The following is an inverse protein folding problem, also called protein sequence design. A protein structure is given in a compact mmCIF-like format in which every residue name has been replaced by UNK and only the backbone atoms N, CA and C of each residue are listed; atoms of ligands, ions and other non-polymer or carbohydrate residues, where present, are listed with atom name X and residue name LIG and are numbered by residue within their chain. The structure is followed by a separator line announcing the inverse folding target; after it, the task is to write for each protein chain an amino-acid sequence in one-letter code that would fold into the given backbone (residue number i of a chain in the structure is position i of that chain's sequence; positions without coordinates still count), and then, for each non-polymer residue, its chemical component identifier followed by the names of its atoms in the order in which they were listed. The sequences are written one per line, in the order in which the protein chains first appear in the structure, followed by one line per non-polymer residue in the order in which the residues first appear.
data_IF_881518314505
#
_entry.id   IF_881518314505
#
_cell.length_a   1.000
_cell.length_b   1.000
_cell.length_c   1.000
_cell.angle_alpha   90.00
_cell.angle_beta   90.00
_cell.angle_gamma   90.00
#
_symmetry.space_group_name_H-M   'P 1'
#
loop_
_entity.id
_entity.type
_entity.pdbx_description
1 polymer ?
#
# COMPACT_ATOMS: atom_id res chain seq x y z
N UNK A 1 -3.51 10.79 40.91
CA UNK A 1 -3.15 11.72 39.73
C UNK A 1 -1.98 11.06 38.97
N UNK A 2 -0.73 10.52 39.05
CA UNK A 2 0.35 10.27 38.01
C UNK A 2 -0.38 8.81 37.96
N UNK A 3 -0.80 8.09 37.70
CA UNK A 3 -1.21 6.63 37.61
C UNK A 3 -2.93 7.26 36.30
N UNK A 4 -3.55 8.38 36.56
CA UNK A 4 -4.56 8.39 35.64
C UNK A 4 -3.97 9.04 34.01
N UNK A 5 -2.60 9.87 34.33
CA UNK A 5 -1.87 10.49 33.50
C UNK A 5 -1.44 8.97 32.46
N UNK A 6 -0.54 8.46 33.43
CA UNK A 6 -0.35 7.43 32.13
C UNK A 6 -1.30 6.22 31.55
N UNK A 7 -1.94 6.33 31.87
CA UNK A 7 -3.28 5.56 31.54
C UNK A 7 -3.54 5.84 30.27
N UNK A 8 -3.72 7.13 30.05
CA UNK A 8 -4.49 7.65 28.50
C UNK A 8 -2.90 7.75 27.38
N UNK A 9 -1.75 8.08 28.30
CA UNK A 9 -0.53 8.39 27.27
C UNK A 9 -0.19 6.86 26.68
N UNK A 10 -0.36 5.72 27.43
CA UNK A 10 0.29 4.49 27.09
C UNK A 10 -0.70 3.77 25.47
N UNK A 11 -2.00 4.12 25.24
CA UNK A 11 -2.20 4.08 23.95
C UNK A 11 -2.04 4.66 22.95
N UNK A 12 -1.99 6.17 23.46
CA UNK A 12 -1.48 6.74 22.14
C UNK A 12 0.30 6.73 21.93
N UNK A 13 0.73 5.96 22.62
CA UNK A 13 2.07 5.65 22.05
C UNK A 13 1.78 4.22 21.34
N UNK A 14 1.49 3.45 21.73
CA UNK A 14 1.02 1.80 20.95
C UNK A 14 0.74 2.56 19.23
N UNK A 15 -0.44 3.47 19.52
CA UNK A 15 -0.68 3.92 17.80
C UNK A 15 0.21 4.21 17.07
N UNK A 16 1.14 5.23 17.72
CA UNK A 16 2.24 5.76 16.98
C UNK A 16 3.24 4.71 17.06
N UNK A 17 3.94 3.89 17.53
CA UNK A 17 4.84 2.56 17.59
C UNK A 17 4.31 2.05 16.15
N UNK A 18 2.96 1.13 16.08
CA UNK A 18 2.16 0.40 14.80
C UNK A 18 2.57 1.48 13.77
N UNK A 19 2.00 3.36 13.84
CA UNK A 19 2.03 3.79 12.68
C UNK A 19 4.00 3.88 12.12
N UNK A 20 4.63 3.94 12.98
CA UNK A 20 6.43 4.52 12.45
C UNK A 20 6.22 3.09 12.29
N UNK A 21 6.36 1.50 12.56
CA UNK A 21 6.26 0.32 11.82
C UNK A 21 5.60 0.07 10.09
N UNK A 22 4.74 0.72 9.93
CA UNK A 22 4.00 0.83 8.97
C UNK A 22 4.42 1.71 7.75
N UNK A 23 5.10 2.34 8.34
CA UNK A 23 6.04 3.34 7.35
C UNK A 23 7.13 2.37 6.49
N UNK A 24 7.42 1.20 7.27
CA UNK A 24 7.89 0.21 6.27
C UNK A 24 6.90 -0.73 5.04
N UNK A 25 6.27 -0.91 5.47
CA UNK A 25 5.02 -1.40 4.50
C UNK A 25 4.43 -0.44 3.89
N UNK A 26 4.66 0.89 3.55
CA UNK A 26 4.20 1.93 2.67
C UNK A 26 5.56 1.96 1.54
N UNK A 27 6.60 1.50 2.44
CA UNK A 27 7.91 1.95 1.34
C UNK A 27 8.19 0.49 0.68
N UNK A 28 7.47 -0.57 1.35
CA UNK A 28 7.80 -1.79 0.21
C UNK A 28 6.78 -1.58 -0.40
N UNK A 29 5.18 -0.73 -0.56
CA UNK A 29 4.70 -1.04 -2.06
C UNK A 29 5.16 0.32 -2.54
N UNK A 30 5.87 1.14 -2.04
CA UNK A 30 6.47 2.29 -2.94
C UNK A 30 7.35 1.93 -4.15
N UNK A 31 7.97 0.73 -3.88
CA UNK A 31 8.72 0.43 -5.05
C UNK A 31 7.90 -0.11 -6.23
N UNK A 32 7.29 -0.52 -6.65
CA UNK A 32 5.85 -0.73 -7.34
C UNK A 32 5.70 0.26 -7.88
N UNK A 33 6.12 1.61 -7.67
CA UNK A 33 5.77 3.06 -8.19
C UNK A 33 5.99 2.82 -8.99
N UNK A 34 7.54 2.77 -9.32
CA UNK A 34 8.21 2.97 -10.71
C UNK A 34 8.08 1.80 -11.61
N UNK A 35 7.87 0.61 -11.59
CA UNK A 35 7.77 -0.04 -12.39
C UNK A 35 6.50 0.00 -12.95
N UNK A 36 5.43 0.03 -12.13
CA UNK A 36 3.73 0.46 -12.64
C UNK A 36 3.91 2.25 -13.31
N UNK A 37 4.36 3.16 -13.19
CA UNK A 37 4.49 4.11 -13.93
C UNK A 37 5.31 3.81 -15.71
N UNK A 38 6.22 3.31 -15.50
CA UNK A 38 7.11 3.08 -16.78
C UNK A 38 6.21 2.43 -17.71
N UNK A 39 5.90 1.14 -17.04
CA UNK A 39 4.33 0.12 -17.63
C UNK A 39 3.77 1.18 -18.28
N UNK A 40 2.94 2.21 -17.35
CA UNK A 40 1.80 3.27 -17.81
C UNK A 40 2.20 4.07 -19.07
N UNK A 41 3.16 4.33 -18.75
CA UNK A 41 3.78 5.43 -20.05
C UNK A 41 4.10 4.75 -21.62
N UNK A 42 5.30 3.42 -21.47
CA UNK A 42 5.52 2.80 -22.44
C UNK A 42 4.36 2.31 -23.26
N UNK A 43 3.97 1.70 -22.33
CA UNK A 43 2.00 1.65 -23.22
C UNK A 43 2.09 0.08 -23.79
N UNK A 44 2.97 -1.13 -23.68
CA UNK A 44 3.16 -2.37 -24.09
C UNK A 44 1.85 -2.66 -24.77
N UNK A 45 2.61 -3.52 -26.39
CA UNK A 45 1.61 -3.95 -26.85
C UNK A 45 0.87 -5.84 -26.03
N UNK A 46 1.07 -6.04 -24.93
CA UNK A 46 0.62 -7.04 -24.36
C UNK A 46 0.54 -6.54 -22.71
N UNK A 47 -0.48 -6.39 -22.30
CA UNK A 47 -0.55 -5.50 -20.95
C UNK A 47 -0.20 -6.85 -19.61
N UNK A 48 0.59 -6.04 -18.61
CA UNK A 48 0.62 -6.75 -17.55
C UNK A 48 -0.56 -8.03 -16.96
N UNK A 49 -0.48 -8.80 -16.40
CA UNK A 49 -1.40 -9.10 -15.46
C UNK A 49 -1.13 -9.30 -13.86
N UNK A 50 -2.28 -9.68 -13.41
CA UNK A 50 -1.91 -9.85 -11.70
C UNK A 50 -1.02 -10.46 -11.32
N UNK A 51 -0.18 -9.95 -10.19
CA UNK A 51 1.08 -10.52 -9.79
C UNK A 51 2.55 -10.31 -11.03
N UNK A 52 2.02 -9.53 -11.99
CA UNK A 52 2.59 -9.76 -13.68
C UNK A 52 4.02 -8.59 -13.67
N UNK A 53 3.93 -7.12 -12.34
CA UNK A 53 4.46 -6.18 -12.87
C UNK A 53 5.83 -6.00 -12.33
N UNK A 54 6.17 -7.21 -11.85
CA UNK A 54 7.99 -7.66 -11.80
C UNK A 54 8.48 -6.44 -10.19
N UNK A 55 7.37 -6.09 -9.66
CA UNK A 55 7.32 -5.16 -7.91
C UNK A 55 7.34 -6.01 -6.75
N UNK A 56 6.89 -7.40 -7.17
CA UNK A 56 6.07 -8.09 -6.29
C UNK A 56 6.88 -8.95 -5.16
N UNK A 57 6.09 -9.19 -3.83
CA UNK A 57 6.58 -10.34 -2.74
C UNK A 57 5.99 -10.93 -2.58
N UNK A 58 5.96 -12.59 -3.40
CA UNK A 58 4.87 -13.52 -3.63
C UNK A 58 5.21 -14.36 -2.60
N UNK A 59 6.48 -14.68 -2.30
CA UNK A 59 6.82 -15.73 -1.32
C UNK A 59 8.10 -15.22 -0.46
N UNK A 60 7.51 -16.51 0.32
CA UNK A 60 8.68 -16.57 1.93
C UNK A 60 9.37 -16.06 2.14
N UNK A 61 10.34 -16.05 1.25
CA UNK A 61 11.64 -15.76 1.12
C UNK A 61 12.13 -14.22 0.75
N UNK A 62 11.04 -13.21 0.23
CA UNK A 62 10.78 -12.44 -0.12
C UNK A 62 10.33 -11.26 0.63
N UNK A 63 9.62 -12.14 1.33
CA UNK A 63 9.12 -11.28 3.06
C UNK A 63 10.04 -10.81 3.92
N UNK A 64 9.43 -9.12 4.36
CA UNK A 64 10.21 -8.47 5.09
C UNK A 64 9.57 -8.58 6.50
N UNK A 65 10.24 -8.18 7.95
CA UNK A 65 9.76 -8.31 8.93
C UNK A 65 8.53 -8.19 8.93
N UNK A 66 7.79 -7.02 8.66
CA UNK A 66 6.55 -6.37 8.90
C UNK A 66 5.81 -7.13 7.17
N UNK A 67 6.29 -7.46 6.10
CA UNK A 67 5.51 -7.45 5.08
C UNK A 67 5.47 -8.71 4.37
N UNK A 68 4.03 -9.31 4.80
CA UNK A 68 3.72 -10.97 3.80
C UNK A 68 4.14 -10.64 2.75
N UNK A 69 2.63 -10.17 1.94
CA UNK A 69 2.98 -9.99 0.58
C UNK A 69 2.99 -8.44 0.02
N UNK A 70 3.12 -8.48 -0.94
CA UNK A 70 2.59 -7.02 -1.91
C UNK A 70 2.51 -7.86 -3.14
N UNK A 71 1.02 -7.72 -3.41
CA UNK A 71 0.41 -8.51 -5.11
C UNK A 71 0.27 -6.90 -5.81
N UNK A 72 -0.37 -7.62 -6.98
CA UNK A 72 -0.76 -6.15 -8.15
C UNK A 72 -1.85 -6.56 -8.52
N UNK A 73 -2.70 -5.64 -8.84
CA UNK A 73 -3.98 -5.91 -9.99
C UNK A 73 -3.37 -5.82 -11.39
N UNK A 74 -4.80 -6.02 -12.20
CA UNK A 74 -4.64 -5.58 -13.67
C UNK A 74 -4.22 -4.46 -14.16
N UNK A 75 -4.48 -3.37 -13.17
CA UNK A 75 -4.24 -1.80 -13.08
C UNK A 75 -2.81 -1.60 -12.78
N UNK A 76 -2.35 -2.26 -11.95
CA UNK A 76 -1.14 -1.96 -11.21
C UNK A 76 -1.82 -1.33 -9.31
N UNK A 77 -3.01 -1.47 -9.14
CA UNK A 77 -3.09 -1.31 -7.75
C UNK A 77 -2.39 -2.80 -6.96
N UNK A 78 -1.59 -1.87 -6.12
CA UNK A 78 -0.60 -2.69 -5.24
C UNK A 78 -1.37 -2.94 -4.20
N UNK A 79 -1.32 -4.36 -3.48
CA UNK A 79 -1.89 -4.68 -2.12
C UNK A 79 -1.09 -5.42 -1.22
N UNK A 80 -0.53 -4.60 -0.17
CA UNK A 80 0.22 -5.37 0.81
C UNK A 80 -0.76 -5.72 2.19
N UNK A 81 0.15 -7.27 2.79
CA UNK A 81 -0.64 -7.63 3.40
C UNK A 81 0.41 -7.48 4.53
N UNK A 82 0.07 -6.88 5.67
CA UNK A 82 0.71 -6.58 7.24
C UNK A 82 1.37 -7.88 8.00
N UNK A 83 2.53 -7.64 8.71
CA UNK A 83 2.62 -9.03 9.47
C UNK A 83 3.56 -8.06 10.57
N UNK A 84 3.56 -8.88 11.93
CA UNK A 84 4.87 -8.84 12.87
C UNK A 84 4.54 -7.46 13.60
N UNK A 85 3.33 -6.33 13.11
CA UNK A 85 3.18 -5.10 13.50
C UNK A 85 2.23 -4.96 15.00
N UNK A 86 1.30 -5.68 15.20
CA UNK A 86 0.61 -5.76 16.37
C UNK A 86 -0.37 -6.56 15.36
N UNK A 87 -1.30 -7.36 16.62
CA UNK A 87 -2.70 -8.15 16.75
C UNK A 87 -3.25 -7.21 15.65
N UNK A 88 -4.11 -6.27 16.28
CA UNK A 88 -4.89 -5.70 15.38
C UNK A 88 -4.84 -4.90 14.04
N UNK A 89 -3.51 -5.02 13.28
CA UNK A 89 -2.98 -5.02 11.91
C UNK A 89 -2.51 -6.26 11.24
N UNK A 90 -2.30 -6.65 11.87
CA UNK A 90 -2.11 -7.92 11.37
C UNK A 90 -2.68 -8.94 10.44
N UNK A 91 -2.34 -9.48 9.34
CA UNK A 91 -3.33 -10.18 8.47
C UNK A 91 -4.42 -9.04 7.38
N UNK A 92 -4.10 -8.02 7.87
CA UNK A 92 -4.69 -6.36 7.19
C UNK A 92 -4.39 -6.24 5.70
N UNK A 93 -4.71 -5.21 5.31
CA UNK A 93 -4.18 -4.81 3.62
C UNK A 93 -4.43 -3.60 3.89
N UNK A 94 -3.09 -2.98 2.84
CA UNK A 94 -2.87 -1.71 2.81
C UNK A 94 -3.09 -1.72 1.07
N UNK A 95 -3.65 -0.64 0.81
CA UNK A 95 -3.40 -0.74 -1.21
C UNK A 95 -3.03 1.35 -1.47
N UNK A 96 -2.52 0.52 -2.50
CA UNK A 96 -1.59 1.89 -3.22
C UNK A 96 -2.03 1.77 -5.09
N UNK A 97 -3.49 2.77 -5.22
CA UNK A 97 -3.56 2.90 -6.19
C UNK A 97 -3.23 3.58 -7.70
N UNK A 98 -3.11 3.79 -8.79
CA UNK A 98 -2.90 4.15 -9.74
C UNK A 98 -4.01 5.21 -10.19
N UNK A 99 -3.84 6.58 -10.08
CA UNK A 99 -4.88 7.56 -10.52
C UNK A 99 -4.92 8.24 -12.08
N UNK A 100 -5.91 8.23 -12.52
CA UNK A 100 -5.56 8.54 -13.91
C UNK A 100 -5.93 10.19 -13.69
N UNK A 101 -6.81 10.79 -12.70
CA UNK A 101 -7.17 11.97 -12.52
C UNK A 101 -7.34 11.68 -10.82
N UNK A 102 -7.53 13.50 -10.20
CA UNK A 102 -7.80 13.21 -8.79
C UNK A 102 -8.81 12.31 -8.21
N UNK A 103 -9.30 11.45 -9.13
CA UNK A 103 -10.35 10.94 -8.26
C UNK A 103 -10.50 9.86 -8.98
N UNK A 104 -10.38 9.37 -10.04
CA UNK A 104 -10.77 8.54 -10.95
C UNK A 104 -9.65 7.23 -10.76
N UNK A 105 -9.54 5.98 -10.40
CA UNK A 105 -8.57 5.01 -10.76
C UNK A 105 -7.78 4.83 -11.75
N UNK A 106 -6.48 4.93 -12.63
CA UNK A 106 -6.14 4.33 -13.91
C UNK A 106 -6.76 3.15 -14.17
N UNK A 107 -6.51 2.94 -15.50
CA UNK A 107 -6.78 0.98 -16.00
C UNK A 107 -6.32 1.10 -17.27
N UNK A 108 -5.40 -0.37 -17.17
CA UNK A 108 -4.02 -0.31 -18.35
C UNK A 108 -5.14 -0.83 -19.60
N UNK A 109 -4.43 -0.78 -20.27
CA UNK A 109 -4.61 -1.17 -21.90
C UNK A 109 -3.55 -1.18 -22.32
N UNK A 110 -3.73 -2.75 -23.25
CA UNK A 110 -2.25 -2.79 -24.21
C UNK A 110 -2.29 -1.57 -25.32
N UNK A 111 -1.17 -1.71 -25.77
CA UNK A 111 -0.88 -0.42 -26.81
C UNK A 111 -0.89 1.12 -26.83
N UNK A 112 -1.71 1.39 -25.27
CA UNK A 112 -1.61 2.48 -24.95
C UNK A 112 -0.70 2.87 -23.90
N UNK A 113 -0.20 4.00 -24.20
CA UNK A 113 0.76 4.88 -23.62
C UNK A 113 -0.34 6.30 -22.51
N UNK A 114 0.08 6.31 -21.88
CA UNK A 114 -1.24 6.88 -20.75
C UNK A 114 -0.22 7.37 -19.68
N UNK A 115 -0.56 8.79 -18.95
CA UNK A 115 -0.03 9.60 -18.22
C UNK A 115 -0.44 9.41 -16.67
N UNK A 116 -0.02 8.70 -15.52
CA UNK A 116 -0.51 8.89 -14.26
C UNK A 116 -0.78 9.99 -13.93
N UNK A 117 -1.88 10.77 -13.04
CA UNK A 117 -2.26 11.62 -12.38
C UNK A 117 -1.46 11.72 -11.34
N UNK A 118 -1.52 10.48 -10.52
CA UNK A 118 -1.28 10.28 -8.90
C UNK A 118 -1.15 9.24 -8.69
N UNK A 119 -1.56 8.99 -7.45
CA UNK A 119 -1.22 7.74 -6.25
C UNK A 119 -2.32 8.11 -5.25
N UNK A 120 -3.49 7.22 -4.83
CA UNK A 120 -3.96 6.82 -4.05
C UNK A 120 -3.48 5.92 -2.95
N UNK A 121 -3.62 6.44 -1.82
CA UNK A 121 -2.84 5.04 -0.76
C UNK A 121 -3.71 5.20 0.43
N UNK A 122 -4.10 3.99 1.19
CA UNK A 122 -5.30 4.13 2.08
C UNK A 122 -6.64 4.01 2.23
N UNK A 123 -6.77 4.23 0.73
CA UNK A 123 -8.81 4.38 1.26
C UNK A 123 -9.44 3.36 0.93
N UNK A 124 -10.27 3.04 2.11
CA UNK A 124 -11.17 1.47 2.73
C UNK A 124 -11.71 1.11 0.89
N UNK A 125 -12.57 2.00 0.30
CA UNK A 125 -12.60 1.98 -1.19
C UNK A 125 -12.21 1.36 -1.85
N UNK A 126 -10.74 1.43 -1.88
CA UNK A 126 -9.46 0.37 -2.47
C UNK A 126 -9.63 -0.91 -2.29
N UNK A 127 -9.88 -1.21 -1.38
CA UNK A 127 -10.04 -2.33 -0.70
C UNK A 127 -8.84 -2.28 0.67
N UNK A 128 -8.36 -0.82 0.91
CA UNK A 128 -7.55 -0.86 2.21
C UNK A 128 -8.34 -1.17 3.40
N UNK A 129 -8.10 -2.08 4.68
CA UNK A 129 -8.42 -2.54 5.72
C UNK A 129 -8.16 -2.17 6.98
N UNK A 130 -6.69 -1.97 6.97
CA UNK A 130 -6.41 -1.28 7.71
C UNK A 130 -6.73 -0.02 8.01
N UNK A 131 -7.31 0.39 9.77
CA UNK A 131 -7.87 1.74 10.02
C UNK A 131 -6.70 2.68 9.67
N UNK A 132 -6.91 4.20 9.35
CA UNK A 132 -6.39 5.28 8.82
C UNK A 132 -5.68 5.94 10.28
N UNK A 133 -5.79 5.50 11.55
CA UNK A 133 -5.31 5.66 12.33
C UNK A 133 -3.98 5.58 13.00
N UNK A 134 -4.03 4.11 12.08
CA UNK A 134 -2.26 3.05 12.37
C UNK A 134 -1.51 3.36 10.56
N UNK A 135 -2.40 4.69 9.69
CA UNK A 135 -1.35 4.62 8.88
C UNK A 135 -0.93 5.72 8.92
N UNK A 136 0.44 6.12 8.41
CA UNK A 136 0.85 7.85 8.21
C UNK A 136 0.09 8.55 7.37
N UNK A 137 0.47 9.80 7.85
CA UNK A 137 -0.12 11.14 7.15
C UNK A 137 -0.33 10.49 5.39
N UNK A 138 0.57 10.50 4.60
CA UNK A 138 0.53 9.80 3.23
C UNK A 138 -0.36 9.16 2.63
N UNK A 139 -0.58 8.23 3.63
CA UNK A 139 -1.29 6.94 3.06
C UNK A 139 -3.10 6.79 3.90
N UNK A 140 -3.60 8.24 3.65
CA UNK A 140 -4.86 8.03 4.83
C UNK A 140 -6.64 8.09 3.39
N UNK A 141 -5.82 8.17 2.24
CA UNK A 141 -7.08 8.09 1.47
C UNK A 141 -6.36 9.71 0.50
#
# INVERSE_FOLDING_TARGET
IIGILAAVALPAYQDYTIRAKMSEVILAMSACRTSITEVYQSGPATAPVADGWGCEILTASQQTKYVQFVRTDLNGGVLATVQNVATVVNGSVVTLIPLSTATATATMSAGQSNTLYGWRCGLPADGTTVSPKYLPGSCRG
#
